data_IF_427303346700
#
_entry.id   IF_427303346700
#
_cell.length_a   1.000
_cell.length_b   1.000
_cell.length_c   1.000
_cell.angle_alpha   90.00
_cell.angle_beta   90.00
_cell.angle_gamma   90.00
#
_symmetry.space_group_name_H-M   'P 1'
#
loop_
_entity.id
_entity.type
_entity.pdbx_description
1 polymer ?
#
# COMPACT_ATOMS: atom_id res chain seq x y z
N UNK A 1 -16.37 -19.17 -8.82
CA UNK A 1 -17.19 -19.05 -8.88
C UNK A 1 -18.21 -20.22 -10.25
N UNK A 2 -18.23 -19.72 -10.56
CA UNK A 2 -19.12 -20.64 -11.57
C UNK A 2 -19.13 -22.00 -11.71
N UNK A 3 -18.14 -22.82 -11.22
CA UNK A 3 -17.45 -24.15 -10.79
C UNK A 3 -18.32 -24.39 -9.55
N UNK A 4 -18.46 -23.67 -9.13
CA UNK A 4 -18.97 -23.81 -7.31
C UNK A 4 -19.83 -24.08 -7.33
N UNK A 5 -20.50 -25.46 -6.61
CA UNK A 5 -21.38 -25.60 -5.94
C UNK A 5 -21.90 -26.48 -5.27
N UNK A 6 -22.15 -25.86 -3.72
CA UNK A 6 -22.33 -25.97 -2.14
C UNK A 6 -23.53 -27.14 -2.27
N UNK A 7 -23.46 -28.53 -2.52
CA UNK A 7 -24.60 -29.44 -2.30
C UNK A 7 -25.26 -28.66 -0.97
N UNK A 8 -25.03 -28.32 0.35
CA UNK A 8 -25.93 -27.93 1.35
C UNK A 8 -26.51 -26.47 0.98
N UNK A 9 -26.05 -25.76 0.16
CA UNK A 9 -26.44 -24.15 -0.33
C UNK A 9 -26.53 -23.27 0.97
N UNK A 10 -25.50 -23.52 1.76
CA UNK A 10 -25.21 -22.92 2.35
C UNK A 10 -24.28 -21.53 2.59
N UNK A 11 -22.94 -22.37 1.82
CA UNK A 11 -22.42 -21.19 1.41
C UNK A 11 -22.07 -20.58 -0.17
N UNK A 12 -22.12 -19.33 -0.08
CA UNK A 12 -22.33 -18.54 -1.22
C UNK A 12 -20.91 -18.23 -2.41
N UNK A 13 -21.48 -18.76 -3.26
CA UNK A 13 -20.43 -18.45 -4.61
C UNK A 13 -19.43 -17.09 -4.48
N UNK A 14 -17.89 -17.69 -4.47
CA UNK A 14 -17.29 -16.64 -4.40
C UNK A 14 -16.05 -17.40 -5.57
N UNK A 15 -15.13 -15.80 -5.78
CA UNK A 15 -13.81 -15.95 -6.60
C UNK A 15 -12.56 -16.91 -5.87
N UNK A 16 -12.46 -16.31 -4.37
CA UNK A 16 -11.44 -16.50 -4.06
C UNK A 16 -11.45 -17.37 -2.50
N UNK A 17 -11.30 -18.21 -2.03
CA UNK A 17 -11.14 -19.02 -0.89
C UNK A 17 -10.33 -18.02 -0.03
N UNK A 18 -9.03 -17.42 -0.36
CA UNK A 18 -8.29 -16.68 -0.16
C UNK A 18 -7.88 -15.86 0.06
N UNK A 19 -7.55 -14.66 0.79
CA UNK A 19 -7.68 -13.24 0.75
C UNK A 19 -6.70 -12.52 0.48
N UNK A 20 -6.67 -11.10 0.19
CA UNK A 20 -5.54 -10.56 -0.26
C UNK A 20 -4.77 -9.85 1.01
N UNK A 21 -5.49 -9.96 2.00
CA UNK A 21 -4.69 -9.30 3.06
C UNK A 21 -4.93 -10.40 4.45
N UNK A 22 -3.80 -10.78 4.93
CA UNK A 22 -4.20 -11.43 6.35
C UNK A 22 -2.72 -11.16 7.48
N UNK A 23 -3.01 -11.62 8.53
CA UNK A 23 -1.22 -11.65 9.69
C UNK A 23 -0.37 -12.51 9.09
N UNK A 24 -1.01 -13.62 8.15
CA UNK A 24 -0.26 -14.27 7.82
C UNK A 24 1.04 -14.08 7.09
N UNK A 25 0.04 -13.48 5.64
CA UNK A 25 1.00 -12.50 4.62
C UNK A 25 2.12 -11.34 5.17
N UNK A 26 1.17 -10.69 6.19
CA UNK A 26 2.05 -9.59 6.80
C UNK A 26 3.36 -10.03 7.15
N UNK A 27 3.04 -11.09 8.15
CA UNK A 27 4.60 -11.81 8.77
C UNK A 27 5.09 -12.77 7.40
N UNK A 28 4.72 -12.85 6.66
CA UNK A 28 5.78 -13.97 5.06
C UNK A 28 6.68 -12.64 4.51
N UNK A 29 5.77 -11.51 4.38
CA UNK A 29 6.65 -10.36 4.01
C UNK A 29 7.27 -9.49 4.93
N UNK A 30 7.47 -9.35 6.14
CA UNK A 30 8.21 -8.77 6.95
C UNK A 30 8.96 -9.88 8.20
N UNK A 31 9.22 -11.31 7.48
CA UNK A 31 10.28 -12.12 8.37
C UNK A 31 11.02 -12.02 8.68
N UNK A 32 11.91 -10.53 8.18
CA UNK A 32 13.15 -10.62 8.10
C UNK A 32 13.31 -9.51 9.86
N UNK A 33 12.51 -9.02 10.09
CA UNK A 33 12.00 -7.51 10.78
C UNK A 33 11.66 -8.34 12.21
N UNK A 34 11.70 -8.15 13.70
CA UNK A 34 10.84 -8.15 14.48
C UNK A 34 10.18 -6.99 14.92
N UNK A 35 8.84 -7.31 15.34
CA UNK A 35 8.09 -8.71 16.99
C UNK A 35 7.45 -9.33 14.91
N UNK A 36 7.65 -9.38 13.84
CA UNK A 36 7.26 -10.43 13.09
C UNK A 36 7.82 -11.78 12.66
N UNK A 37 8.82 -11.82 12.82
CA UNK A 37 9.58 -13.21 13.21
C UNK A 37 9.22 -14.16 13.95
N UNK A 38 9.42 -13.14 15.03
CA UNK A 38 8.79 -14.07 16.32
C UNK A 38 7.44 -14.59 16.29
N UNK A 39 6.80 -13.52 15.99
CA UNK A 39 5.13 -13.85 15.66
C UNK A 39 5.08 -15.20 14.83
N UNK A 40 5.89 -14.95 13.46
CA UNK A 40 5.90 -15.96 12.52
C UNK A 40 6.36 -17.77 12.89
N UNK A 41 7.64 -17.34 13.70
CA UNK A 41 7.83 -18.64 14.26
C UNK A 41 6.62 -19.60 15.59
N UNK A 42 6.07 -18.65 16.15
CA UNK A 42 4.64 -18.54 16.67
C UNK A 42 3.81 -19.61 15.99
N UNK A 43 3.39 -18.87 15.05
CA UNK A 43 2.47 -19.29 13.88
C UNK A 43 2.64 -20.89 13.10
N UNK A 44 4.19 -21.01 12.92
CA UNK A 44 4.56 -22.35 12.55
C UNK A 44 5.44 -23.08 13.53
N UNK A 45 4.90 -23.28 14.34
CA UNK A 45 5.37 -24.53 15.84
C UNK A 45 6.68 -24.42 16.29
N UNK A 46 6.93 -23.01 16.32
CA UNK A 46 8.28 -23.19 17.05
C UNK A 46 9.50 -22.62 16.10
N UNK A 47 9.10 -22.83 14.83
CA UNK A 47 10.35 -22.86 13.39
C UNK A 47 10.21 -22.01 12.99
N UNK A 48 10.97 -22.01 11.79
CA UNK A 48 10.59 -20.99 10.29
C UNK A 48 9.88 -21.64 9.17
N UNK A 49 9.11 -21.48 8.35
CA UNK A 49 8.51 -22.10 7.21
C UNK A 49 9.66 -23.01 6.03
N UNK A 50 9.29 -23.74 5.66
CA UNK A 50 10.17 -24.32 4.45
C UNK A 50 10.26 -23.19 3.39
N UNK A 51 12.13 -23.10 3.23
CA UNK A 51 12.66 -21.70 2.50
C UNK A 51 12.01 -21.76 0.91
N UNK A 52 11.36 -22.21 0.51
CA UNK A 52 10.38 -22.37 -0.84
C UNK A 52 9.64 -21.91 -0.64
N UNK A 53 8.62 -21.80 -0.03
CA UNK A 53 7.41 -20.50 0.68
C UNK A 53 7.74 -19.69 1.40
N UNK A 54 9.09 -19.45 1.89
CA UNK A 54 8.95 -17.69 2.57
C UNK A 54 9.37 -16.95 1.55
N UNK A 55 9.14 -15.80 2.00
CA UNK A 55 9.47 -14.66 0.80
C UNK A 55 11.13 -14.57 0.49
N UNK A 56 11.34 -14.97 -0.29
CA UNK A 56 13.12 -14.86 -0.67
C UNK A 56 13.58 -13.72 -2.04
N UNK A 57 12.29 -13.72 -2.73
CA UNK A 57 12.55 -13.29 -4.19
C UNK A 57 11.39 -12.36 -4.71
N UNK A 58 11.49 -11.29 -5.08
CA UNK A 58 10.53 -10.74 -5.93
C UNK A 58 9.67 -11.16 -7.28
N UNK A 59 10.72 -11.65 -7.99
CA UNK A 59 10.45 -12.32 -8.97
C UNK A 59 9.98 -13.92 -8.92
N UNK A 60 9.83 -14.28 -7.93
CA UNK A 60 9.01 -15.99 -7.78
C UNK A 60 7.90 -15.43 -7.17
N UNK A 61 7.86 -14.38 -6.10
CA UNK A 61 6.35 -14.17 -5.37
C UNK A 61 5.46 -13.52 -6.40
N UNK A 62 5.94 -12.72 -7.42
CA UNK A 62 5.43 -12.47 -8.49
C UNK A 62 4.93 -13.69 -9.36
N UNK A 63 5.95 -14.36 -9.64
CA UNK A 63 4.96 -15.57 -10.29
C UNK A 63 4.79 -16.22 -10.02
N UNK A 64 4.52 -16.73 -8.68
CA UNK A 64 3.46 -17.16 -7.75
C UNK A 64 1.67 -16.64 -8.01
N UNK A 65 2.12 -15.79 -7.52
CA UNK A 65 0.96 -14.92 -7.71
C UNK A 65 0.09 -14.84 -9.38
N UNK A 66 0.89 -14.64 -10.09
CA UNK A 66 0.41 -14.79 -11.34
C UNK A 66 0.00 -16.15 -11.96
N UNK A 67 1.11 -17.09 -11.30
CA UNK A 67 0.61 -18.26 -11.94
C UNK A 67 -0.28 -19.50 -11.01
N UNK A 68 -0.81 -18.95 -9.88
CA UNK A 68 -1.63 -19.07 -8.89
C UNK A 68 -2.66 -18.72 -8.55
N UNK A 69 -4.20 -19.38 -9.21
CA UNK A 69 -5.19 -18.64 -8.63
C UNK A 69 -5.51 -18.63 -7.38
N UNK A 70 -5.32 -19.00 -6.61
CA UNK A 70 -5.51 -19.01 -4.90
C UNK A 70 -4.51 -18.09 -4.42
N UNK A 71 -3.74 -17.58 -5.46
CA UNK A 71 -2.64 -16.29 -4.75
C UNK A 71 -3.08 -15.00 -4.72
N UNK A 72 -3.79 -14.26 -3.76
CA UNK A 72 -4.73 -13.18 -4.47
C UNK A 72 -4.16 -11.59 -3.56
N UNK A 73 -2.44 -11.87 -2.52
CA UNK A 73 -2.15 -11.19 -1.79
C UNK A 73 -1.75 -9.94 -2.56
N UNK A 74 -2.12 -9.01 -1.94
CA UNK A 74 -2.27 -7.22 -2.10
C UNK A 74 -0.69 -7.33 -1.21
N UNK A 75 -0.23 -5.76 -2.01
CA UNK A 75 1.23 -5.31 -1.18
C UNK A 75 0.66 -4.94 0.08
N UNK A 76 1.66 -4.91 1.22
CA UNK A 76 1.84 -3.81 2.52
C UNK A 76 2.83 -2.18 2.37
N UNK A 77 1.96 -1.71 2.71
CA UNK A 77 2.55 0.08 2.68
C UNK A 77 4.28 -0.38 3.25
N UNK A 78 4.84 -1.14 3.84
CA UNK A 78 6.16 -1.12 3.80
C UNK A 78 7.45 -1.18 2.30
N UNK A 79 6.59 -1.95 1.62
CA UNK A 79 6.59 -1.81 0.03
C UNK A 79 7.17 -0.62 -0.68
N UNK A 80 6.66 0.24 0.38
CA UNK A 80 6.59 2.10 -0.08
C UNK A 80 7.82 2.67 0.30
N UNK A 81 8.28 2.61 1.45
CA UNK A 81 8.68 3.30 2.81
C UNK A 81 10.01 2.78 3.27
N UNK A 82 9.41 1.46 3.64
CA UNK A 82 10.48 0.58 4.42
C UNK A 82 11.64 -0.08 3.85
N UNK A 83 12.86 -0.33 3.72
CA UNK A 83 13.58 -1.22 2.90
C UNK A 83 14.52 -2.47 4.33
N UNK A 84 14.70 -1.82 5.33
CA UNK A 84 14.84 -2.70 6.42
C UNK A 84 14.09 -4.22 6.43
N UNK A 85 13.01 -4.49 5.74
CA UNK A 85 12.27 -5.87 5.44
C UNK A 85 13.03 -6.87 4.28
N UNK A 86 13.37 -5.96 3.25
CA UNK A 86 14.53 -6.37 2.72
C UNK A 86 15.63 -7.45 3.13
N UNK A 87 16.27 -6.81 4.33
CA UNK A 87 17.41 -6.93 4.63
C UNK A 87 17.58 -7.82 5.67
N UNK A 88 18.16 -9.01 6.07
CA UNK A 88 18.17 -9.94 7.00
C UNK A 88 19.57 -9.16 8.29
N UNK A 89 19.01 -8.41 8.47
CA UNK A 89 19.99 -7.65 9.39
C UNK A 89 20.26 -8.64 10.94
N UNK A 90 19.77 -9.46 11.18
CA UNK A 90 19.34 -10.09 12.47
C UNK A 90 20.09 -11.74 11.92
N UNK A 91 20.43 -11.86 11.00
CA UNK A 91 21.14 -13.01 10.16
C UNK A 91 20.56 -14.35 10.73
N UNK A 92 19.09 -14.31 10.66
CA UNK A 92 17.96 -15.29 10.80
C UNK A 92 18.90 -16.91 10.33
N UNK A 93 18.31 -17.88 10.18
CA UNK A 93 18.36 -18.87 10.03
C UNK A 93 17.39 -19.33 9.20
N UNK A 94 17.46 -18.86 7.77
CA UNK A 94 15.84 -19.16 6.98
C UNK A 94 16.03 -20.33 6.04
N UNK A 95 16.78 -20.90 6.44
CA UNK A 95 16.85 -22.05 5.65
C UNK A 95 17.96 -22.42 4.46
N UNK A 96 17.22 -22.94 3.58
CA UNK A 96 17.91 -23.53 2.10
C UNK A 96 16.68 -23.95 0.79
N UNK A 97 16.77 -22.91 -0.34
CA UNK A 97 15.69 -23.73 -0.86
C UNK A 97 16.20 -25.10 -1.92
N UNK A 98 15.23 -26.09 -1.98
CA UNK A 98 15.69 -27.82 -2.18
C UNK A 98 16.17 -27.93 -3.32
N UNK A 99 15.71 -27.17 -4.36
CA UNK A 99 16.21 -27.33 -5.92
C UNK A 99 17.89 -26.95 -5.99
N UNK A 100 17.93 -25.49 -5.77
CA UNK A 100 19.11 -24.54 -6.19
C UNK A 100 19.89 -24.72 -4.67
N UNK A 101 19.70 -26.04 -3.71
CA UNK A 101 20.97 -25.48 -2.30
C UNK A 101 21.04 -23.98 -2.15
N UNK A 102 20.57 -23.51 -2.50
CA UNK A 102 20.57 -21.59 -2.40
C UNK A 102 20.51 -21.36 -0.72
N UNK A 103 21.09 -20.42 0.06
CA UNK A 103 20.77 -20.11 1.59
C UNK A 103 19.78 -18.79 1.03
N UNK A 104 18.99 -18.99 1.79
CA UNK A 104 18.11 -17.69 1.59
C UNK A 104 18.81 -16.40 2.49
N UNK A 105 18.92 -15.19 2.59
CA UNK A 105 19.36 -14.92 3.23
C UNK A 105 18.55 -13.16 3.11
N UNK A 106 19.25 -11.64 2.48
CA UNK A 106 18.65 -11.10 1.96
C UNK A 106 17.38 -11.01 0.79
N UNK A 107 16.42 -10.18 0.83
CA UNK A 107 15.44 -10.32 -0.37
C UNK A 107 16.09 -10.55 -1.71
N UNK A 108 16.30 -11.23 -2.96
CA UNK A 108 16.50 -10.98 -3.82
C UNK A 108 15.67 -10.06 -5.00
N UNK A 109 16.28 -8.85 -5.05
CA UNK A 109 16.00 -7.83 -5.19
C UNK A 109 15.81 -7.58 -7.14
N UNK A 110 15.15 -7.18 -7.99
CA UNK A 110 15.37 -6.78 -9.46
C UNK A 110 16.34 -6.67 -9.60
N UNK A 111 17.00 -6.65 -10.65
CA UNK A 111 18.17 -5.92 -11.23
C UNK A 111 18.23 -4.24 -11.55
N UNK A 112 17.11 -4.07 -11.91
CA UNK A 112 16.92 -2.74 -11.97
C UNK A 112 17.16 -1.37 -10.28
N UNK A 113 17.22 -2.44 -9.23
CA UNK A 113 17.25 -1.99 -7.61
C UNK A 113 18.88 -1.80 -7.53
N UNK A 114 19.54 -2.49 -8.93
CA UNK A 114 21.21 -2.43 -8.30
C UNK A 114 21.89 -2.93 -6.58
N UNK A 115 20.91 -3.82 -6.54
CA UNK A 115 21.15 -5.00 -5.06
C UNK A 115 20.71 -3.74 -4.05
N UNK A 116 20.56 -2.66 -3.86
CA UNK A 116 19.83 -1.61 -2.68
C UNK A 116 18.51 -1.47 -2.63
N UNK A 117 17.78 -1.62 -1.64
CA UNK A 117 17.01 -2.06 -0.86
C UNK A 117 16.29 -0.45 -0.96
N UNK A 118 17.08 0.61 -0.80
CA UNK A 118 16.65 1.69 -0.40
C UNK A 118 16.16 2.28 -2.09
N UNK A 119 17.55 1.94 -3.12
CA UNK A 119 16.67 2.30 -4.64
C UNK A 119 15.28 1.35 -4.85
N UNK A 120 15.45 0.03 -4.20
CA UNK A 120 14.04 -0.83 -4.60
C UNK A 120 12.78 0.36 -3.75
N UNK A 121 12.89 0.80 -2.52
CA UNK A 121 11.94 1.42 -2.11
C UNK A 121 11.59 2.78 -2.82
N UNK A 122 12.77 3.50 -2.99
CA UNK A 122 12.63 5.05 -4.08
C UNK A 122 11.62 4.55 -5.74
N UNK A 123 12.26 3.70 -6.22
CA UNK A 123 11.53 3.65 -7.14
C UNK A 123 10.06 2.61 -7.09
N UNK A 124 9.91 2.20 -5.97
CA UNK A 124 8.56 1.79 -5.72
C UNK A 124 7.25 2.86 -5.45
N UNK A 125 8.01 3.61 -4.69
CA UNK A 125 7.06 4.87 -4.19
C UNK A 125 7.26 5.69 -5.29
N UNK A 126 8.16 6.26 -6.41
CA UNK A 126 7.67 6.92 -7.27
C UNK A 126 6.95 6.18 -8.59
N UNK A 127 6.74 4.56 -8.56
CA UNK A 127 5.90 4.11 -9.50
C UNK A 127 4.83 4.32 -8.68
N UNK A 128 4.24 4.43 -7.47
CA UNK A 128 3.29 4.90 -6.48
C UNK A 128 3.07 6.24 -6.64
N UNK A 129 3.42 6.99 -6.67
CA UNK A 129 3.12 8.68 -7.06
C UNK A 129 3.27 8.81 -8.75
N UNK A 130 3.18 7.96 -9.21
CA UNK A 130 3.04 8.43 -11.27
C UNK A 130 1.50 8.95 -11.52
N UNK A 131 1.80 9.26 -12.60
CA UNK A 131 0.69 9.70 -13.24
C UNK A 131 -0.16 8.51 -14.00
N UNK A 132 0.79 7.58 -13.77
CA UNK A 132 -0.26 6.25 -14.36
C UNK A 132 -0.74 6.04 -13.20
N UNK A 133 -0.55 5.97 -11.94
CA UNK A 133 -1.17 5.26 -11.03
C UNK A 133 -2.04 5.86 -10.55
N UNK A 134 -1.69 7.69 -10.48
CA UNK A 134 -2.66 8.63 -10.09
C UNK A 134 -4.19 8.32 -10.72
N UNK A 135 -3.97 8.20 -12.04
CA UNK A 135 -5.09 8.14 -12.90
C UNK A 135 -6.18 7.19 -12.79
N UNK A 136 -5.68 5.80 -12.02
CA UNK A 136 -6.31 4.98 -11.64
C UNK A 136 -6.46 4.03 -10.79
N UNK A 137 -5.55 4.47 -9.76
CA UNK A 137 -5.95 4.35 -8.01
C UNK A 137 -7.40 4.33 -7.89
N UNK A 138 -7.61 5.02 -8.20
CA UNK A 138 -9.52 5.14 -7.75
C UNK A 138 -10.15 4.06 -8.44
N UNK A 139 -10.14 3.33 -9.00
CA UNK A 139 -10.35 1.73 -9.57
C UNK A 139 -10.07 0.74 -8.74
N UNK A 140 -8.71 0.70 -8.32
CA UNK A 140 -8.44 -0.44 -7.11
C UNK A 140 -9.32 0.03 -5.99
N UNK A 141 -9.19 1.46 -5.64
CA UNK A 141 -10.18 2.00 -4.38
C UNK A 141 -11.94 1.02 -4.33
N UNK A 142 -12.17 1.34 -5.60
CA UNK A 142 -13.37 0.71 -5.84
C UNK A 142 -13.48 -0.76 -5.43
N UNK A 143 -12.30 -1.67 -5.89
CA UNK A 143 -12.48 -2.93 -5.59
C UNK A 143 -13.02 -3.58 -4.05
N UNK A 144 -11.34 -2.50 -3.51
CA UNK A 144 -11.43 -2.45 -1.79
C UNK A 144 -12.08 -2.17 -0.62
N UNK A 145 -12.64 -0.63 -1.16
CA UNK A 145 -13.44 -0.19 -0.32
C UNK A 145 -15.11 0.75 -0.86
N UNK A 146 -14.97 0.72 -2.07
CA UNK A 146 -16.18 1.16 -3.08
C UNK A 146 -17.29 0.06 -3.74
N UNK A 147 -17.54 0.39 -4.82
CA UNK A 147 -18.96 0.02 -5.10
C UNK A 147 -18.73 -1.82 -5.84
N UNK A 148 -17.51 -1.42 -6.11
CA UNK A 148 -17.12 -3.31 -6.83
C UNK A 148 -16.77 -4.11 -5.71
N UNK A 149 -16.94 -3.92 -4.19
CA UNK A 149 -16.85 -4.79 -3.16
C UNK A 149 -17.50 -6.02 -2.92
N UNK A 150 -18.95 -5.73 -3.09
CA UNK A 150 -19.73 -6.77 -3.02
C UNK A 150 -20.63 -6.27 -4.63
N UNK A 151 -21.94 -7.10 -4.34
CA UNK A 151 -23.36 -7.25 -5.31
C UNK A 151 -22.62 -8.07 -6.82
N UNK A 152 -23.44 -7.05 -7.68
CA UNK A 152 -23.15 -7.76 -8.90
C UNK A 152 -21.46 -6.73 -9.31
N UNK A 153 -21.70 -6.08 -9.50
CA UNK A 153 -20.24 -5.12 -9.81
C UNK A 153 -19.02 -6.07 -9.61
N UNK A 154 -19.12 -6.76 -7.73
CA UNK A 154 -18.05 -7.94 -8.00
C UNK A 154 -17.69 -8.92 -8.59
N UNK A 155 -19.54 -8.97 -8.77
CA UNK A 155 -19.51 -10.44 -9.47
C UNK A 155 -18.79 -10.38 -11.40
N UNK A 156 -18.57 -9.11 -11.99
CA UNK A 156 -18.46 -8.76 -13.09
C UNK A 156 -17.08 -8.37 -13.12
N UNK A 157 -16.57 -7.34 -11.48
CA UNK A 157 -15.00 -7.62 -11.67
C UNK A 157 -14.07 -8.90 -11.22
N UNK A 158 -14.27 -10.03 -10.89
CA UNK A 158 -13.94 -11.27 -10.34
C UNK A 158 -13.46 -10.98 -8.95
N UNK A 159 -14.08 -10.44 -8.14
CA UNK A 159 -13.51 -9.39 -6.95
C UNK A 159 -14.72 -10.42 -5.39
N UNK A 160 -14.76 -11.26 -5.71
CA UNK A 160 -15.99 -11.67 -4.68
C UNK A 160 -15.06 -13.13 -3.59
N UNK A 161 -14.95 -12.76 -2.43
CA UNK A 161 -14.24 -13.33 -1.25
C UNK A 161 -14.97 -14.36 -0.89
N UNK A 162 -14.70 -15.27 0.15
CA UNK A 162 -15.21 -16.31 0.88
C UNK A 162 -16.18 -15.23 1.84
N UNK A 163 -17.95 -15.68 2.19
CA UNK A 163 -18.44 -15.17 2.76
C UNK A 163 -17.95 -14.71 4.10
N UNK A 164 -17.62 -15.71 5.05
CA UNK A 164 -17.18 -15.10 6.53
C UNK A 164 -16.13 -14.20 6.69
N UNK A 165 -15.56 -13.77 5.35
CA UNK A 165 -14.38 -12.45 5.09
C UNK A 165 -15.50 -10.88 5.66
N UNK A 166 -16.99 -11.22 5.10
CA UNK A 166 -17.33 -9.95 4.94
C UNK A 166 -18.26 -9.41 6.32
N UNK A 167 -17.68 -8.58 6.27
CA UNK A 167 -18.56 -7.51 7.95
C UNK A 167 -20.24 -7.99 7.91
N UNK A 168 -20.93 -8.57 9.50
CA UNK A 168 -21.82 -8.87 9.58
C UNK A 168 -22.30 -10.17 8.48
N UNK A 169 -21.45 -10.72 7.96
CA UNK A 169 -21.96 -12.01 7.32
C UNK A 169 -22.23 -13.31 7.65
N UNK A 170 -21.94 -13.11 9.29
CA UNK A 170 -22.04 -14.47 10.38
C UNK A 170 -22.14 -13.84 11.85
N UNK A 171 -23.36 -13.95 12.06
CA UNK A 171 -23.56 -13.64 13.63
C UNK A 171 -22.91 -14.61 14.25
N UNK A 172 -21.64 -14.52 15.10
CA UNK A 172 -21.16 -15.18 15.80
C UNK A 172 -21.31 -15.64 17.15
N UNK A 173 -22.21 -14.35 17.74
CA UNK A 173 -23.19 -14.81 18.98
C UNK A 173 -24.44 -15.84 18.97
N UNK A 174 -25.03 -15.88 17.65
CA UNK A 174 -25.92 -16.52 17.62
C UNK A 174 -25.89 -18.38 17.28
N UNK A 175 -24.21 -18.24 17.44
CA UNK A 175 -23.75 -19.74 17.22
C UNK A 175 -23.69 -20.59 18.58
N UNK A 176 -24.80 -21.55 19.08
CA UNK A 176 -24.90 -22.09 19.99
C UNK A 176 -23.37 -23.37 20.20
N UNK A 177 -23.27 -23.83 19.57
CA UNK A 177 -22.26 -25.05 19.23
C UNK A 177 -20.95 -24.29 19.58
N UNK A 178 -20.73 -24.64 21.09
CA UNK A 178 -19.14 -23.84 20.99
C UNK A 178 -17.19 -24.54 20.54
N UNK A 179 -17.93 -25.29 19.70
CA UNK A 179 -17.08 -26.39 18.35
C UNK A 179 -16.92 -24.98 17.19
N UNK A 180 -17.72 -25.57 16.75
CA UNK A 180 -18.60 -24.45 15.30
C UNK A 180 -17.96 -23.04 15.62
N UNK A 181 -18.48 -22.31 16.99
CA UNK A 181 -18.15 -20.68 17.08
C UNK A 181 -16.44 -20.62 17.15
N UNK A 182 -16.08 -21.59 17.97
CA UNK A 182 -13.92 -21.43 17.85
C UNK A 182 -13.55 -21.61 16.54
N UNK A 183 -14.27 -22.51 15.22
CA UNK A 183 -14.01 -22.50 14.26
C UNK A 183 -14.22 -21.39 13.56
N UNK A 184 -15.35 -21.06 13.57
CA UNK A 184 -15.81 -19.28 12.59
C UNK A 184 -14.93 -18.15 13.26
N UNK A 185 -15.12 -18.50 14.57
CA UNK A 185 -14.07 -17.02 15.04
C UNK A 185 -12.29 -17.60 14.53
N UNK A 186 -11.84 -18.47 14.71
CA UNK A 186 -10.48 -19.02 13.83
C UNK A 186 -10.25 -18.70 12.89
N UNK A 187 -11.47 -18.99 11.70
CA UNK A 187 -11.64 -18.51 9.88
C UNK A 187 -11.73 -16.92 10.12
N UNK A 188 -12.16 -16.23 10.59
CA UNK A 188 -12.55 -14.70 10.92
C UNK A 188 -10.88 -13.96 11.17
N UNK A 189 -10.32 -14.53 12.11
CA UNK A 189 -9.02 -13.98 12.49
C UNK A 189 -8.00 -14.17 11.30
N UNK A 190 -8.43 -15.41 11.21
CA UNK A 190 -6.92 -16.01 10.36
C UNK A 190 -6.79 -15.56 8.56
N UNK A 191 -8.04 -15.84 8.21
CA UNK A 191 -8.08 -15.67 6.62
C UNK A 191 -8.57 -14.71 6.44
N UNK A 192 -8.47 -13.51 6.90
CA UNK A 192 -8.45 -12.46 6.58
C UNK A 192 -9.85 -11.71 5.74
N UNK A 193 -10.07 -10.59 6.85
CA UNK A 193 -11.43 -9.63 6.59
C UNK A 193 -11.19 -8.09 5.29
N UNK A 194 -12.56 -8.61 4.66
CA UNK A 194 -12.94 -7.45 4.06
C UNK A 194 -12.79 -6.21 4.84
N UNK A 195 -12.35 -4.85 4.20
CA UNK A 195 -12.58 -3.88 5.16
C UNK A 195 -13.72 -3.34 5.34
N UNK A 196 -14.21 -2.49 5.37
CA UNK A 196 -15.76 -1.66 5.31
C UNK A 196 -16.13 -0.96 4.23
N UNK A 197 -16.76 -1.10 3.39
CA UNK A 197 -17.44 -0.28 2.54
C UNK A 197 -17.28 0.84 2.90
N UNK A 198 -16.56 1.89 2.04
CA UNK A 198 -16.47 3.33 2.48
C UNK A 198 -17.12 4.30 1.56
N UNK A 199 -17.80 3.63 0.06
CA UNK A 199 -18.37 4.23 -0.89
C UNK A 199 -19.45 3.39 -1.39
N UNK A 200 -20.42 3.68 -2.03
CA UNK A 200 -21.48 2.94 -3.02
C UNK A 200 -21.59 3.57 -4.31
N UNK A 201 -20.61 4.73 -4.48
CA UNK A 201 -20.64 5.11 -6.46
C UNK A 201 -19.20 5.56 -6.50
N UNK A 202 -19.15 5.30 -7.45
CA UNK A 202 -17.87 5.23 -8.13
C UNK A 202 -16.85 6.27 -7.66
N UNK A 203 -15.51 5.72 -7.43
CA UNK A 203 -14.74 6.69 -6.65
C UNK A 203 -14.66 8.02 -7.64
N UNK A 204 -14.49 9.29 -6.92
CA UNK A 204 -14.08 9.94 -8.09
C UNK A 204 -12.31 9.53 -8.41
N UNK A 205 -12.43 10.63 -9.84
CA UNK A 205 -10.93 10.05 -10.58
C UNK A 205 -9.89 10.91 -10.16
N UNK A 206 -8.92 11.06 -9.46
CA UNK A 206 -7.68 11.89 -8.90
C UNK A 206 -7.40 12.89 -10.63
N UNK A 207 -7.77 14.30 -10.31
CA UNK A 207 -7.40 14.90 -11.28
C UNK A 207 -5.68 14.85 -11.80
N UNK A 208 -5.49 15.44 -12.94
CA UNK A 208 -3.97 15.43 -13.02
C UNK A 208 -3.24 17.16 -12.23
N UNK A 209 -2.15 16.98 -12.40
CA UNK A 209 -1.69 18.27 -11.29
C UNK A 209 -2.14 19.92 -12.44
N UNK A 210 -2.41 19.89 -13.57
CA UNK A 210 -2.76 20.71 -14.79
C UNK A 210 -3.98 20.77 -14.49
N UNK A 211 -4.86 19.99 -14.45
CA UNK A 211 -6.06 20.14 -14.32
C UNK A 211 -6.69 20.53 -13.15
N UNK A 212 -5.98 20.31 -11.79
CA UNK A 212 -6.21 20.65 -10.73
C UNK A 212 -5.96 22.05 -10.56
N UNK A 213 -4.96 22.50 -11.13
CA UNK A 213 -4.24 24.11 -11.16
C UNK A 213 -5.45 25.09 -11.90
N UNK A 214 -5.77 24.51 -13.22
CA UNK A 214 -6.90 25.21 -13.67
C UNK A 214 -7.76 25.22 -13.20
N UNK A 215 -8.33 24.52 -12.09
CA UNK A 215 -9.70 24.57 -11.17
C UNK A 215 -9.07 25.74 -10.37
N UNK A 216 -8.47 25.27 -9.79
CA UNK A 216 -8.15 26.67 -8.29
C UNK A 216 -8.32 28.04 -9.18
N UNK A 217 -7.49 28.12 -10.44
CA UNK A 217 -7.59 29.08 -10.82
C UNK A 217 -8.51 30.14 -11.45
N UNK A 218 -9.71 29.21 -12.07
CA UNK A 218 -11.23 29.00 -12.62
C UNK A 218 -12.08 29.64 -11.07
N UNK A 219 -11.29 28.37 -9.97
CA UNK A 219 -12.08 29.63 -8.91
C UNK A 219 -11.81 30.90 -7.88
N UNK A 220 -10.97 31.23 -8.54
CA UNK A 220 -10.64 32.60 -8.15
C UNK A 220 -9.62 32.08 -6.81
N UNK A 221 -9.15 30.90 -6.72
CA UNK A 221 -8.50 30.77 -5.33
C UNK A 221 -7.19 31.03 -5.05
N UNK A 222 -6.21 31.74 -4.18
CA UNK A 222 -5.23 32.43 -4.05
C UNK A 222 -4.34 30.92 -4.47
N UNK A 223 -3.05 31.10 -5.03
CA UNK A 223 -2.05 30.66 -5.42
C UNK A 223 -1.56 29.74 -4.38
N UNK A 224 -1.42 28.73 -3.74
CA UNK A 224 -0.79 27.81 -2.76
C UNK A 224 0.63 28.17 -2.83
N UNK A 225 1.25 28.84 -1.88
CA UNK A 225 2.54 28.88 -1.56
C UNK A 225 3.70 27.63 -1.47
N UNK A 226 3.04 26.84 -0.44
CA UNK A 226 3.61 25.65 -0.62
C UNK A 226 3.47 24.60 -1.74
N UNK A 227 2.52 25.24 -2.87
CA UNK A 227 2.76 24.05 -3.95
C UNK A 227 3.85 25.07 -4.84
N UNK A 228 4.31 25.96 -4.74
CA UNK A 228 5.02 26.84 -5.34
C UNK A 228 6.63 27.15 -4.92
N UNK A 229 6.83 25.63 -3.86
CA UNK A 229 7.92 26.78 -2.82
C UNK A 229 9.12 26.85 -3.96
N UNK A 230 9.20 25.70 -5.17
CA UNK A 230 10.60 25.74 -6.10
C UNK A 230 10.77 26.79 -7.08
N UNK A 231 9.36 27.51 -6.71
CA UNK A 231 9.19 29.07 -7.75
C UNK A 231 9.50 29.91 -7.21
N UNK A 232 9.47 29.93 -5.30
CA UNK A 232 9.73 31.23 -4.71
C UNK A 232 10.86 31.53 -4.66
N UNK A 233 11.21 33.21 -4.78
CA UNK A 233 12.32 33.64 -4.98
C UNK A 233 12.24 34.75 -3.42
N UNK A 234 13.39 34.59 -3.00
CA UNK A 234 13.74 35.59 -1.45
C UNK A 234 14.23 36.74 -2.16
N UNK A 235 13.64 37.43 -1.54
CA UNK A 235 14.18 39.01 -1.86
C UNK A 235 14.50 39.67 -0.93
N UNK A 236 15.78 40.37 -0.26
CA UNK A 236 15.97 40.85 0.35
C UNK A 236 15.98 42.55 0.51
N UNK A 237 14.90 43.25 1.41
CA UNK A 237 14.34 44.67 1.00
C UNK A 237 15.26 45.96 2.38
N UNK A 238 15.70 46.36 2.13
CA UNK A 238 16.99 47.61 2.51
C UNK A 238 15.58 48.67 2.67
N UNK A 239 15.27 48.69 3.56
CA UNK A 239 14.34 50.02 4.36
C UNK A 239 15.16 51.28 4.87
N UNK A 240 15.06 52.53 4.62
CA UNK A 240 15.80 53.28 5.02
C UNK A 240 15.00 54.14 5.76
N UNK A 241 15.46 54.30 6.87
CA UNK A 241 14.51 54.58 7.72
C UNK A 241 14.60 56.59 6.92
N UNK A 242 13.12 56.81 7.28
CA UNK A 242 12.94 58.44 7.24
C UNK A 242 14.22 59.18 8.35
N UNK A 243 15.06 59.41 8.07
CA UNK A 243 15.35 61.03 8.56
C UNK A 243 14.51 62.14 8.32
N UNK A 244 14.18 62.86 9.25
CA UNK A 244 13.54 63.84 9.61
C UNK A 244 12.26 63.61 9.46
N UNK A 245 10.77 64.12 10.17
CA UNK A 245 9.94 63.65 10.87
C UNK A 245 8.77 64.10 9.71
N UNK A 246 8.73 64.32 8.28
CA UNK A 246 7.79 64.68 7.22
C UNK A 246 7.74 64.04 5.84
N UNK A 247 8.66 62.71 6.08
CA UNK A 247 8.30 61.79 4.82
C UNK A 247 8.33 60.75 4.65
N UNK A 248 6.99 59.94 3.76
CA UNK A 248 6.81 58.75 4.36
C UNK A 248 8.24 58.00 3.81
N UNK A 249 8.33 56.71 4.42
CA UNK A 249 8.83 55.90 4.33
C UNK A 249 9.07 55.36 3.06
N UNK A 250 10.09 55.72 1.89
CA UNK A 250 10.10 55.06 0.72
C UNK A 250 10.90 53.73 0.52
N UNK A 251 10.16 52.84 -0.04
CA UNK A 251 10.73 51.29 0.34
C UNK A 251 11.52 51.25 -0.85
N UNK A 252 12.66 51.11 -1.13
CA UNK A 252 13.50 50.19 -2.42
C UNK A 252 13.23 49.23 -2.38
N UNK A 253 13.07 48.83 -3.67
CA UNK A 253 12.72 47.16 -3.66
C UNK A 253 13.89 47.20 -4.70
N UNK A 254 15.25 46.46 -4.50
CA UNK A 254 16.67 46.07 -4.94
C UNK A 254 16.25 44.91 -5.71
N UNK A 255 15.91 44.40 -6.99
CA UNK A 255 15.99 42.97 -6.94
C UNK A 255 17.24 42.89 -7.71
N UNK A 256 17.98 41.68 -6.82
CA UNK A 256 19.48 41.50 -7.16
C UNK A 256 19.65 40.51 -8.72
N UNK A 257 20.15 41.48 -9.64
CA UNK A 257 20.35 40.53 -10.88
C UNK A 257 21.09 38.63 -10.88
N UNK A 258 21.65 38.82 -9.65
CA UNK A 258 22.06 37.48 -9.24
C UNK A 258 21.74 37.18 -8.04
N UNK A 259 20.75 36.14 -8.20
CA UNK A 259 20.49 35.85 -6.87
C UNK A 259 20.40 33.92 -6.68
N UNK A 260 21.52 33.21 -5.53
CA UNK A 260 22.72 32.14 -5.97
C UNK A 260 21.90 31.17 -5.05
N UNK A 261 20.91 31.37 -4.23
CA UNK A 261 20.07 30.05 -3.63
C UNK A 261 17.98 30.29 -3.42
N UNK A 262 17.67 28.72 -4.11
CA UNK A 262 16.65 28.86 -3.65
C UNK A 262 16.29 28.27 -2.20
N UNK A 263 14.83 28.65 -1.80
CA UNK A 263 14.47 28.69 -0.34
C UNK A 263 15.01 26.64 -0.28
N UNK A 264 15.18 25.99 -0.62
CA UNK A 264 15.34 24.34 -0.01
C UNK A 264 16.91 24.53 -0.27
N UNK A 265 17.88 25.51 -0.47
CA UNK A 265 19.28 24.61 0.43
C UNK A 265 19.63 24.30 1.74
#
# INVERSE_FOLDING_TARGET
YESFDDPTGIMKKFHYGTHYSNAASVMHYLIRMEPFTTLHIQLQSGKFDIADRQFHSFQSAWLNIMDSPNEVKELIPEFFYLPEFLVNSNKFDLGKLQISNQIINDVQLPPWAHNSPEEFIRIHRLALESDYVSSRLHEWIDLIFGYKQTGQAAIDALNVFMYCSYEKAVDVDAIDDPVTREAVEGMIQNFGQIPSQLLTEPHPKRQTSEQAALEIESQGRALNIFQNLTHIRAFFVEITPANDKLCDPITFISIPKNQVRSFMQ
#
